data_IF_268120325517
#
_entry.id   IF_268120325517
#
_cell.length_a   1.000
_cell.length_b   1.000
_cell.length_c   1.000
_cell.angle_alpha   90.00
_cell.angle_beta   90.00
_cell.angle_gamma   90.00
#
_symmetry.space_group_name_H-M   'P 1'
#
loop_
_entity.id
_entity.type
_entity.pdbx_description
1 polymer ?
#
# COMPACT_ATOMS: atom_id res chain seq x y z
N UNK A 1 2.70 6.73 30.98
CA UNK A 1 3.12 5.78 30.46
C UNK A 1 3.85 6.49 29.32
N UNK A 2 5.22 6.41 29.12
CA UNK A 2 5.91 7.00 28.20
C UNK A 2 5.88 6.02 26.81
N UNK A 3 5.67 6.73 25.51
CA UNK A 3 5.41 5.33 24.38
C UNK A 3 6.82 5.54 24.01
N UNK A 4 6.93 4.22 24.18
CA UNK A 4 8.43 3.46 23.97
C UNK A 4 9.14 3.93 22.70
N UNK A 5 9.71 4.95 22.01
CA UNK A 5 10.22 5.52 21.38
C UNK A 5 10.89 4.36 20.24
N UNK A 6 10.04 4.46 19.28
CA UNK A 6 10.39 3.23 18.29
C UNK A 6 12.13 3.28 17.85
N UNK A 7 12.70 2.74 17.91
CA UNK A 7 14.15 2.49 17.53
C UNK A 7 14.07 3.66 15.57
N UNK A 8 15.26 4.40 15.68
CA UNK A 8 15.64 4.73 14.15
C UNK A 8 15.43 3.88 13.65
N UNK A 9 14.57 4.50 12.13
CA UNK A 9 14.50 3.37 11.44
C UNK A 9 16.01 3.30 10.15
N UNK A 10 16.78 1.69 10.07
CA UNK A 10 17.79 1.39 9.36
C UNK A 10 17.51 2.13 7.90
N UNK A 11 18.70 1.74 7.36
CA UNK A 11 18.74 2.62 5.52
C UNK A 11 17.95 1.10 4.98
N UNK A 12 18.09 0.35 5.03
CA UNK A 12 17.38 -1.04 4.62
C UNK A 12 16.04 -1.73 5.43
N UNK A 13 15.22 -0.92 6.21
CA UNK A 13 14.24 -0.95 6.93
C UNK A 13 13.40 -0.57 6.00
N UNK A 14 12.06 -1.52 6.23
CA UNK A 14 10.53 -1.26 5.93
C UNK A 14 10.28 -1.56 6.94
N UNK A 15 9.27 -0.84 7.63
CA UNK A 15 8.26 -0.59 9.15
C UNK A 15 7.09 -0.59 8.46
N UNK A 16 6.21 -1.77 9.34
CA UNK A 16 4.86 -1.78 9.20
C UNK A 16 3.82 -1.44 9.70
N UNK A 17 2.88 -0.65 9.99
CA UNK A 17 1.65 -0.79 11.46
C UNK A 17 0.81 -1.28 10.75
N UNK A 18 0.25 -1.98 11.26
CA UNK A 18 -1.45 -2.47 11.24
C UNK A 18 -2.35 -1.97 12.29
N UNK A 19 -3.26 -1.61 11.95
CA UNK A 19 -4.45 -1.36 13.13
C UNK A 19 -5.54 -2.14 12.78
N UNK A 20 -6.02 -3.03 13.34
CA UNK A 20 -6.89 -3.74 13.57
C UNK A 20 -8.28 -2.44 14.46
N UNK A 21 -9.28 -1.91 13.32
CA UNK A 21 -10.21 -0.47 13.85
C UNK A 21 -11.97 -1.46 13.81
N UNK A 22 -11.74 -2.50 13.97
CA UNK A 22 -12.82 -3.15 14.04
C UNK A 22 -13.80 -2.83 15.22
N UNK A 23 -14.83 -1.86 15.23
CA UNK A 23 -15.43 -1.20 16.08
C UNK A 23 -14.89 -0.43 17.18
N UNK A 24 -13.83 0.34 16.65
CA UNK A 24 -13.42 1.94 16.91
C UNK A 24 -13.90 3.13 16.92
N UNK A 25 -14.61 3.38 17.93
CA UNK A 25 -15.50 4.35 18.00
C UNK A 25 -14.98 5.97 17.50
N UNK A 26 -13.46 6.01 16.50
CA UNK A 26 -13.11 6.86 16.68
C UNK A 26 -12.97 7.26 15.51
N UNK A 27 -13.40 8.44 14.58
CA UNK A 27 -14.07 8.72 13.51
C UNK A 27 -12.50 8.60 12.51
N UNK A 28 -12.45 7.45 11.33
CA UNK A 28 -11.60 7.07 10.36
C UNK A 28 -10.67 7.85 10.47
N UNK A 29 -10.56 9.40 10.00
CA UNK A 29 -9.85 11.01 9.64
C UNK A 29 -9.43 11.04 10.50
N UNK A 30 -9.58 10.89 12.11
CA UNK A 30 -9.07 11.31 13.08
C UNK A 30 -8.01 10.31 13.61
N UNK A 31 -8.24 8.99 13.21
CA UNK A 31 -7.35 7.87 13.95
C UNK A 31 -6.21 8.09 13.28
N UNK A 32 -6.62 7.75 11.58
CA UNK A 32 -5.00 8.10 10.50
C UNK A 32 -4.50 8.87 10.94
N UNK A 33 -4.75 9.93 10.96
CA UNK A 33 -4.19 11.09 11.85
C UNK A 33 -2.84 10.90 12.30
N UNK A 34 -3.67 10.46 13.23
CA UNK A 34 -2.81 10.06 14.97
C UNK A 34 -2.27 8.95 14.41
N UNK A 35 -2.63 7.59 13.74
CA UNK A 35 -1.10 6.69 13.72
C UNK A 35 -0.43 7.42 12.72
N UNK A 36 -0.46 8.17 11.54
CA UNK A 36 0.45 8.62 10.73
C UNK A 36 1.73 9.66 11.57
N UNK A 37 1.07 10.46 12.49
CA UNK A 37 1.71 11.46 13.01
C UNK A 37 2.69 11.02 14.44
N UNK A 38 2.36 9.89 15.07
CA UNK A 38 2.90 9.14 16.23
C UNK A 38 3.91 8.42 15.28
N UNK A 39 3.63 7.91 14.21
CA UNK A 39 4.84 6.82 13.63
C UNK A 39 5.60 7.81 13.36
N UNK A 40 5.33 8.65 12.37
CA UNK A 40 6.79 9.44 11.82
C UNK A 40 7.18 10.57 12.82
N UNK A 41 6.81 10.75 13.80
CA UNK A 41 6.75 11.41 15.01
C UNK A 41 8.13 10.94 15.53
N UNK A 42 7.94 9.80 15.69
CA UNK A 42 8.89 8.96 16.47
C UNK A 42 10.15 8.44 15.73
N UNK A 43 10.35 8.68 14.31
CA UNK A 43 11.31 7.93 13.39
C UNK A 43 12.08 9.57 13.05
N UNK A 44 11.70 10.70 12.94
CA UNK A 44 11.69 11.86 12.91
C UNK A 44 12.65 12.46 13.90
N UNK A 45 11.55 12.20 15.47
CA UNK A 45 12.27 12.70 16.85
C UNK A 45 11.89 13.69 16.94
N UNK A 46 10.50 14.48 16.20
CA UNK A 46 9.60 15.50 16.47
C UNK A 46 8.70 15.11 17.28
N UNK A 47 8.06 16.04 17.65
CA UNK A 47 6.31 16.08 18.17
C UNK A 47 5.78 15.71 17.08
N UNK A 48 4.67 15.22 17.59
CA UNK A 48 3.21 14.44 16.72
C UNK A 48 2.37 16.09 15.97
N UNK A 49 2.45 16.57 16.99
CA UNK A 49 1.75 18.20 16.49
C UNK A 49 2.61 19.09 15.57
N UNK A 50 3.64 18.63 15.43
CA UNK A 50 5.26 19.71 14.91
C UNK A 50 5.17 19.51 13.64
N UNK A 51 4.64 17.97 12.95
CA UNK A 51 4.80 16.97 11.60
C UNK A 51 4.15 18.16 10.93
N UNK A 52 4.68 18.58 9.90
CA UNK A 52 4.07 19.36 8.51
C UNK A 52 4.07 18.48 6.96
N UNK A 53 3.00 18.28 6.72
CA UNK A 53 2.95 17.38 5.53
C UNK A 53 2.80 18.06 4.18
N UNK A 54 3.49 18.12 3.17
CA UNK A 54 3.05 18.45 1.74
C UNK A 54 2.33 16.97 0.77
N UNK A 55 1.71 17.69 -0.02
CA UNK A 55 1.34 16.64 -1.32
C UNK A 55 2.00 16.61 -2.45
N UNK A 56 2.28 16.21 -2.98
CA UNK A 56 2.98 15.86 -4.61
C UNK A 56 1.74 16.37 -5.65
N UNK A 57 1.49 16.51 -6.59
CA UNK A 57 1.21 17.22 -7.43
C UNK A 57 -0.37 16.04 -8.05
N UNK A 58 -0.15 14.99 -8.01
CA UNK A 58 -1.91 14.11 -7.71
C UNK A 58 -2.29 14.23 -6.45
N UNK A 59 -1.28 14.49 -5.43
CA UNK A 59 -2.80 14.56 -3.91
C UNK A 59 -1.95 13.46 -2.99
N UNK A 60 -0.79 12.59 -3.92
CA UNK A 60 0.54 12.23 -2.61
C UNK A 60 1.06 12.62 -1.38
N UNK A 61 0.67 12.25 -0.32
CA UNK A 61 1.05 13.50 0.77
C UNK A 61 2.80 12.55 0.81
N UNK A 62 3.39 13.16 1.59
CA UNK A 62 4.77 13.55 2.20
C UNK A 62 4.91 14.38 2.96
N UNK A 63 6.22 14.05 4.30
CA UNK A 63 6.07 14.80 5.32
C UNK A 63 7.49 15.62 5.02
N UNK A 64 7.61 16.88 5.47
CA UNK A 64 8.27 17.84 5.28
C UNK A 64 9.63 17.73 6.43
N UNK A 65 10.35 17.46 6.16
CA UNK A 65 11.70 17.51 7.16
C UNK A 65 12.78 16.57 6.19
N UNK A 66 14.05 17.05 6.93
CA UNK A 66 15.23 16.94 6.29
C UNK A 66 15.27 15.32 5.89
N UNK A 67 14.89 14.39 6.98
CA UNK A 67 15.14 13.21 7.27
C UNK A 67 14.08 11.86 6.89
N UNK A 68 13.12 13.20 6.37
CA UNK A 68 11.47 11.98 6.20
C UNK A 68 12.01 11.25 5.52
N UNK A 69 11.21 9.94 6.03
CA UNK A 69 11.38 8.29 5.42
C UNK A 69 9.88 8.81 4.43
N UNK A 70 10.32 7.92 3.09
CA UNK A 70 8.85 7.40 2.38
C UNK A 70 8.00 7.03 2.94
N UNK A 71 6.55 7.16 3.02
CA UNK A 71 5.53 6.47 3.69
C UNK A 71 4.04 6.49 2.58
N UNK A 72 3.12 5.44 2.67
CA UNK A 72 1.97 5.15 2.34
C UNK A 72 1.06 4.78 3.13
N UNK A 73 -0.15 5.27 3.42
CA UNK A 73 -1.34 4.27 4.01
C UNK A 73 -2.45 3.88 2.94
N UNK A 74 -2.89 2.53 3.55
CA UNK A 74 -3.95 2.12 2.67
C UNK A 74 -5.25 1.83 4.03
N UNK A 75 -6.44 2.35 3.97
CA UNK A 75 -7.81 1.80 4.93
C UNK A 75 -8.80 0.97 4.16
N UNK A 76 -9.47 -0.19 4.90
CA UNK A 76 -10.48 -0.55 4.47
C UNK A 76 -11.13 -0.81 5.66
N UNK A 77 -12.78 -1.64 5.39
CA UNK A 77 -13.47 -1.74 6.65
C UNK A 77 -12.53 -2.82 7.19
N UNK A 78 -12.81 -2.29 8.62
CA UNK A 78 -12.05 -3.38 9.96
C UNK A 78 -10.32 -3.30 9.79
N UNK A 79 -9.72 -2.31 8.88
CA UNK A 79 -8.31 -2.75 9.26
C UNK A 79 -7.64 -1.12 8.28
N UNK A 80 -5.92 -0.70 9.13
CA UNK A 80 -5.12 -0.07 8.57
C UNK A 80 -4.02 -0.43 8.69
N UNK A 81 -3.31 -0.12 6.88
CA UNK A 81 -2.20 -0.74 7.16
C UNK A 81 -1.35 0.50 6.26
N UNK A 82 0.07 1.20 7.19
CA UNK A 82 0.82 2.05 7.01
C UNK A 82 2.06 1.49 6.55
N UNK A 83 2.75 1.49 5.50
CA UNK A 83 4.03 1.14 5.67
C UNK A 83 4.95 2.24 5.61
N UNK A 84 6.18 2.22 5.99
CA UNK A 84 7.42 3.48 5.84
C UNK A 84 8.71 2.75 5.48
N UNK A 85 9.27 3.21 4.89
CA UNK A 85 10.39 2.89 3.98
C UNK A 85 11.45 3.92 4.15
N UNK A 86 12.69 3.86 4.81
CA UNK A 86 13.92 4.57 4.72
C UNK A 86 14.48 4.81 3.55
N UNK A 87 14.34 4.07 2.98
CA UNK A 87 14.90 4.77 0.84
C UNK A 87 14.12 4.33 -0.09
N UNK A 88 14.15 5.10 -1.21
CA UNK A 88 13.00 4.53 -2.52
C UNK A 88 11.77 5.03 -2.09
N UNK A 89 10.53 4.24 -2.87
CA UNK A 89 9.13 4.54 -2.43
C UNK A 89 8.32 3.77 -2.17
N UNK A 90 7.33 3.81 -1.15
CA UNK A 90 6.48 3.19 -1.02
C UNK A 90 5.09 3.31 -1.61
N UNK A 91 4.29 2.05 -1.95
CA UNK A 91 3.10 2.35 -2.26
C UNK A 91 2.18 0.81 -1.34
N UNK A 92 1.05 1.11 -0.95
CA UNK A 92 0.38 0.08 -0.13
C UNK A 92 -1.08 0.32 -0.82
N UNK A 93 -1.70 -1.27 -1.06
CA UNK A 93 -2.85 -1.11 -0.87
C UNK A 93 -3.84 -2.40 -0.29
N UNK A 94 -5.05 -2.20 0.66
CA UNK A 94 -5.40 -3.26 1.57
C UNK A 94 -6.78 -3.45 1.04
N UNK A 95 -6.68 -4.33 0.98
CA UNK A 95 -8.76 -4.65 0.28
C UNK A 95 -8.78 -5.78 1.50
N UNK A 96 -10.43 -6.43 1.78
CA UNK A 96 -11.22 -7.47 2.35
C UNK A 96 -11.34 -8.67 1.70
N UNK A 97 -10.94 -9.70 2.21
CA UNK A 97 -11.05 -10.92 0.81
C UNK A 97 -12.46 -11.24 0.76
N UNK A 98 -13.12 -10.93 1.46
CA UNK A 98 -14.83 -11.54 1.72
C UNK A 98 -15.49 -10.03 0.21
N UNK A 99 -14.94 -9.30 0.16
CA UNK A 99 -15.55 -8.24 -0.93
C UNK A 99 -15.80 -8.42 -1.74
N UNK A 100 -17.26 -8.71 -2.28
CA UNK A 100 -18.38 -8.89 -2.86
C UNK A 100 -17.95 -8.02 -4.18
N UNK A 101 -18.18 -8.13 -5.38
CA UNK A 101 -17.62 -7.35 -6.53
C UNK A 101 -18.04 -7.47 -8.08
N UNK A 102 -17.99 -6.61 -8.98
CA UNK A 102 -19.21 -6.85 -10.07
C UNK A 102 -17.55 -6.95 -10.89
N UNK A 103 -16.93 -8.01 -10.72
CA UNK A 103 -15.48 -8.58 -11.53
C UNK A 103 -15.82 -8.12 -12.62
N UNK A 104 -16.05 -8.33 -13.58
CA UNK A 104 -16.39 -8.61 -14.96
C UNK A 104 -16.36 -7.18 -15.46
N UNK A 105 -17.69 -6.33 -15.01
CA UNK A 105 -17.45 -4.86 -15.46
C UNK A 105 -16.23 -4.18 -14.83
N UNK A 106 -15.94 -4.49 -13.45
CA UNK A 106 -14.50 -3.94 -13.32
C UNK A 106 -13.58 -3.75 -13.83
N UNK A 107 -13.05 -5.32 -14.10
CA UNK A 107 -11.78 -5.44 -14.67
C UNK A 107 -12.22 -4.76 -16.70
N UNK A 108 -13.23 -5.08 -17.03
CA UNK A 108 -13.18 -4.41 -18.46
C UNK A 108 -12.99 -2.93 -18.63
N UNK A 109 -13.34 -2.51 -17.36
CA UNK A 109 -12.77 -0.63 -16.95
C UNK A 109 -11.60 -0.58 -16.68
N UNK A 110 -11.11 -1.01 -15.86
CA UNK A 110 -9.74 -0.96 -15.19
C UNK A 110 -8.47 -2.15 -15.49
N UNK A 111 -8.77 -2.76 -16.16
CA UNK A 111 -7.52 -3.79 -16.68
C UNK A 111 -7.12 -4.22 -18.07
N UNK A 112 -5.84 -4.47 -18.31
CA UNK A 112 -5.92 -4.76 -19.65
C UNK A 112 -7.00 -6.25 -20.24
N UNK A 113 -6.67 -6.12 -21.72
CA UNK A 113 -7.70 -6.94 -22.07
C UNK A 113 -7.33 -8.05 -22.06
N UNK A 114 -5.69 -8.35 -22.17
CA UNK A 114 -5.42 -10.18 -21.38
C UNK A 114 -6.25 -10.62 -20.15
N UNK A 115 -5.45 -9.89 -19.03
CA UNK A 115 -6.07 -9.69 -17.26
C UNK A 115 -7.49 -9.71 -17.34
N UNK A 116 -8.17 -8.84 -18.19
CA UNK A 116 -9.69 -9.20 -17.89
C UNK A 116 -10.45 -10.70 -18.49
N UNK A 117 -9.65 -11.10 -19.89
CA UNK A 117 -9.81 -12.48 -20.40
C UNK A 117 -9.34 -13.53 -19.46
N UNK A 118 -8.52 -13.62 -18.68
CA UNK A 118 -7.97 -14.42 -17.92
C UNK A 118 -9.04 -14.59 -16.54
N UNK A 119 -9.41 -13.32 -16.16
CA UNK A 119 -10.56 -13.36 -14.94
C UNK A 119 -11.84 -13.69 -15.59
N UNK A 120 -12.31 -13.57 -16.53
CA UNK A 120 -13.19 -14.03 -17.11
C UNK A 120 -13.56 -15.88 -17.27
N UNK A 121 -12.20 -15.97 -17.75
CA UNK A 121 -12.13 -17.84 -17.91
C UNK A 121 -12.15 -18.49 -16.32
N UNK A 122 -12.05 -17.79 -15.28
CA UNK A 122 -12.10 -18.29 -14.18
C UNK A 122 -13.53 -18.66 -13.59
N UNK A 123 -13.47 -19.73 -12.74
CA UNK A 123 -14.62 -20.00 -11.56
C UNK A 123 -15.27 -18.59 -11.24
N UNK A 124 -16.44 -17.79 -10.57
CA UNK A 124 -16.61 -16.89 -10.11
C UNK A 124 -16.09 -16.80 -8.77
N UNK A 125 -15.69 -17.28 -7.82
CA UNK A 125 -14.88 -17.07 -5.97
C UNK A 125 -12.90 -17.19 -6.83
N UNK A 126 -12.55 -17.87 -7.74
CA UNK A 126 -11.79 -17.68 -8.26
C UNK A 126 -11.32 -16.29 -8.68
N UNK A 127 -11.98 -16.00 -9.84
CA UNK A 127 -12.06 -14.62 -10.42
C UNK A 127 -12.09 -13.64 -9.25
N UNK A 128 -12.73 -13.83 -8.68
CA UNK A 128 -12.82 -12.53 -7.49
C UNK A 128 -11.70 -12.36 -6.40
N UNK A 129 -10.83 -13.63 -6.29
CA UNK A 129 -9.72 -13.80 -5.44
C UNK A 129 -8.71 -13.51 -6.67
N UNK A 130 -8.53 -13.81 -7.85
CA UNK A 130 -7.40 -12.89 -9.01
C UNK A 130 -7.56 -11.42 -9.12
N UNK A 131 -9.06 -11.19 -9.24
CA UNK A 131 -9.40 -9.84 -9.43
C UNK A 131 -9.04 -8.70 -7.91
N UNK A 132 -9.10 -9.55 -6.63
CA UNK A 132 -8.85 -8.28 -5.79
C UNK A 132 -6.79 -8.64 -5.89
N UNK A 133 -6.11 -9.57 -6.45
CA UNK A 133 -4.82 -9.86 -6.36
C UNK A 133 -4.18 -8.81 -7.11
N UNK A 134 -4.54 -8.36 -8.57
CA UNK A 134 -4.29 -7.60 -9.38
C UNK A 134 -4.96 -6.43 -8.97
N UNK A 135 -5.98 -6.14 -8.52
CA UNK A 135 -6.20 -5.00 -7.82
C UNK A 135 -5.55 -4.31 -7.02
N UNK A 136 -4.94 -4.89 -6.18
CA UNK A 136 -4.40 -4.84 -4.53
C UNK A 136 -2.65 -4.15 -5.45
N UNK A 137 -2.38 -4.85 -6.36
CA UNK A 137 -1.24 -4.70 -6.89
C UNK A 137 -0.82 -3.31 -7.99
N UNK A 138 -1.88 -2.92 -8.50
CA UNK A 138 -2.03 -1.96 -9.25
C UNK A 138 -2.12 -0.96 -8.69
N UNK A 139 -3.09 -0.67 -7.43
CA UNK A 139 -3.77 0.51 -6.60
C UNK A 139 -1.92 0.20 -5.71
N UNK A 140 -1.28 -0.41 -5.55
CA UNK A 140 -0.01 -0.12 -4.44
C UNK A 140 1.13 0.25 -5.37
N UNK A 141 0.99 -0.04 -6.60
CA UNK A 141 1.77 0.88 -7.78
C UNK A 141 1.75 2.02 -8.49
N UNK A 142 0.55 2.49 -8.45
CA UNK A 142 -0.13 3.82 -8.56
C UNK A 142 0.11 5.05 -7.16
N UNK A 143 -0.04 4.20 -5.92
CA UNK A 143 0.80 4.89 -4.90
C UNK A 143 1.97 5.18 -4.46
N UNK A 144 2.75 4.20 -4.89
CA UNK A 144 4.21 4.39 -5.19
C UNK A 144 4.82 5.44 -5.77
N UNK A 145 4.26 5.25 -7.43
CA UNK A 145 4.49 6.62 -8.05
C UNK A 145 3.50 7.70 -7.87
N UNK A 146 2.58 7.79 -7.43
CA UNK A 146 1.91 9.16 -6.89
C UNK A 146 1.12 9.62 -7.85
N UNK A 147 1.23 8.87 -9.16
CA UNK A 147 0.11 9.04 -10.58
C UNK A 147 -1.47 9.01 -9.92
N UNK A 148 -1.72 8.55 -8.80
CA UNK A 148 -3.13 8.20 -8.57
C UNK A 148 -3.90 7.20 -9.80
N UNK A 149 -4.93 6.44 -9.53
CA UNK A 149 -5.80 5.31 -10.27
C UNK A 149 -6.12 5.59 -11.39
N UNK A 150 -6.60 6.99 -11.44
CA UNK A 150 -7.08 7.40 -12.90
C UNK A 150 -6.01 7.60 -14.27
N UNK A 151 -6.31 6.51 -15.15
CA UNK A 151 -5.62 6.51 -16.48
C UNK A 151 -4.31 5.50 -16.64
N UNK A 152 -4.14 4.80 -15.43
CA UNK A 152 -2.80 4.26 -15.34
C UNK A 152 -3.04 2.56 -15.17
N UNK A 153 -4.22 3.16 -14.54
CA UNK A 153 -4.58 1.06 -13.92
C UNK A 153 -4.29 -0.24 -14.80
N UNK A 154 -4.39 -0.07 -16.20
CA UNK A 154 -4.71 -0.70 -17.88
C UNK A 154 -3.01 -0.70 -17.85
N UNK A 155 -2.12 0.13 -17.84
CA UNK A 155 -0.78 0.37 -18.40
C UNK A 155 0.35 -1.29 -17.10
N UNK A 156 0.06 -1.05 -16.35
CA UNK A 156 0.31 -1.45 -15.08
C UNK A 156 -0.40 -3.32 -14.98
N UNK A 157 0.19 -4.09 -15.31
CA UNK A 157 0.16 -5.27 -16.19
C UNK A 157 0.97 -6.18 -14.98
N UNK A 158 0.06 -7.23 -14.51
CA UNK A 158 0.60 -8.41 -13.55
C UNK A 158 -0.09 -9.86 -13.96
N UNK A 159 0.61 -10.69 -13.41
CA UNK A 159 0.44 -12.34 -14.08
C UNK A 159 -0.40 -12.58 -13.01
N UNK A 160 -1.80 -12.89 -13.10
CA UNK A 160 -3.29 -12.89 -12.64
C UNK A 160 -2.95 -13.87 -11.93
N UNK A 161 -2.69 -15.33 -11.84
CA UNK A 161 -2.18 -16.68 -11.28
C UNK A 161 -1.35 -16.31 -10.00
N UNK A 162 -0.44 -15.51 -9.96
CA UNK A 162 0.94 -15.32 -9.17
C UNK A 162 0.25 -15.46 -7.47
N UNK A 163 1.02 -15.84 -6.69
CA UNK A 163 0.96 -15.67 -5.27
C UNK A 163 1.08 -14.29 -4.99
N UNK A 164 2.31 -14.07 -5.40
CA UNK A 164 3.26 -13.10 -5.35
C UNK A 164 2.95 -12.01 -6.46
N UNK A 165 2.99 -11.13 -6.62
CA UNK A 165 2.65 -10.05 -7.55
C UNK A 165 3.79 -9.86 -8.72
N UNK A 166 3.85 -10.64 -9.81
CA UNK A 166 4.51 -10.89 -10.65
C UNK A 166 4.32 -9.40 -12.02
N UNK A 167 5.35 -8.43 -12.13
CA UNK A 167 4.86 -7.34 -12.70
C UNK A 167 5.42 -7.50 -14.55
N UNK A 168 4.18 -7.24 -15.27
CA UNK A 168 4.61 -8.07 -16.83
C UNK A 168 4.71 -6.60 -17.81
N UNK A 169 4.58 -5.55 -17.01
CA UNK A 169 4.48 -4.34 -17.63
C UNK A 169 4.12 -3.20 -16.81
N UNK A 170 4.63 -1.80 -17.14
CA UNK A 170 4.47 -0.60 -16.20
C UNK A 170 4.04 0.34 -17.01
N UNK A 171 3.70 1.64 -16.68
CA UNK A 171 3.89 2.56 -18.09
C UNK A 171 5.07 2.96 -17.95
N UNK A 172 5.47 3.87 -19.11
CA UNK A 172 6.32 4.28 -19.63
C UNK A 172 7.34 4.79 -18.46
N UNK A 173 6.38 6.30 -17.62
CA UNK A 173 6.92 7.01 -16.56
C UNK A 173 7.19 6.11 -15.01
N UNK A 174 6.93 4.91 -14.89
CA UNK A 174 7.53 3.75 -13.73
C UNK A 174 8.87 3.11 -14.10
N UNK A 175 9.61 3.47 -14.70
CA UNK A 175 11.19 3.43 -15.07
C UNK A 175 10.84 1.34 -15.27
N UNK A 176 12.03 1.13 -14.97
CA UNK A 176 12.50 0.09 -15.42
C UNK A 176 11.42 -1.28 -14.54
N UNK A 177 11.08 -2.29 -15.00
CA UNK A 177 10.51 -3.31 -14.33
C UNK A 177 11.35 -3.68 -12.94
N UNK A 178 12.96 -4.33 -13.20
CA UNK A 178 13.82 -4.46 -12.23
C UNK A 178 13.77 -3.19 -10.87
N UNK A 179 13.39 -2.07 -11.30
CA UNK A 179 13.60 -0.82 -10.52
C UNK A 179 12.09 -1.22 -8.81
N UNK A 180 11.52 -2.31 -9.63
CA UNK A 180 10.08 -2.52 -8.54
C UNK A 180 10.37 -4.25 -7.64
N UNK A 181 10.45 -4.03 -6.53
CA UNK A 181 9.84 -5.42 -5.71
C UNK A 181 8.19 -4.85 -5.55
N UNK A 182 7.78 -6.22 -5.34
CA UNK A 182 6.59 -6.17 -4.96
C UNK A 182 6.40 -7.23 -3.72
N UNK A 183 5.78 -6.90 -2.10
CA UNK A 183 5.47 -8.30 -1.38
C UNK A 183 3.96 -8.64 -1.23
N UNK A 184 3.56 -9.59 -0.79
CA UNK A 184 1.88 -9.37 -0.43
C UNK A 184 1.96 -10.43 1.15
N UNK A 185 0.71 -9.92 1.62
CA UNK A 185 0.76 -9.50 3.09
C UNK A 185 -0.58 -9.46 3.55
N UNK A 186 -0.98 -10.78 4.42
CA UNK A 186 -2.13 -10.80 5.00
C UNK A 186 -1.84 -10.79 6.55
N UNK A 187 -2.38 -9.23 6.72
CA UNK A 187 -2.13 -8.83 8.23
C UNK A 187 -3.15 -9.32 8.98
N UNK A 188 -4.56 -9.70 8.60
CA UNK A 188 -5.12 -10.41 9.20
C UNK A 188 -5.72 -11.44 8.63
N UNK A 189 -6.60 -12.53 8.99
CA UNK A 189 -7.46 -13.67 8.00
C UNK A 189 -8.38 -13.30 7.12
N UNK A 190 -8.52 -11.43 7.50
CA UNK A 190 -9.97 -10.72 6.53
C UNK A 190 -9.44 -9.99 5.60
N UNK A 191 -7.94 -9.88 5.63
CA UNK A 191 -7.29 -8.73 4.36
C UNK A 191 -6.24 -9.14 3.35
N UNK A 192 -6.06 -9.21 3.05
CA UNK A 192 -4.74 -9.06 1.65
C UNK A 192 -4.90 -7.26 1.35
N UNK A 193 -3.35 -7.51 0.91
CA UNK A 193 -2.03 -5.86 1.05
C UNK A 193 -1.26 -6.40 0.34
N UNK A 194 -0.20 -5.32 -0.59
CA UNK A 194 0.18 -5.72 -1.45
C UNK A 194 0.92 -4.35 -1.15
N UNK A 195 2.43 -4.55 -0.79
CA UNK A 195 3.32 -3.25 -0.83
C UNK A 195 4.16 -3.56 -2.10
N UNK A 196 3.90 -2.00 -3.20
CA UNK A 196 4.62 -1.66 -4.32
C UNK A 196 6.16 -1.03 -4.04
N UNK A 197 7.37 -1.42 -4.19
CA UNK A 197 8.88 -0.95 -4.03
C UNK A 197 9.21 -0.38 -4.52
N UNK A 198 9.48 1.16 -5.06
CA UNK A 198 10.08 1.07 -6.06
C UNK A 198 11.36 2.31 -5.65
N UNK A 199 12.72 1.45 -6.38
CA UNK A 199 14.34 1.76 -5.90
C UNK A 199 14.56 1.56 -4.37
N UNK A 200 13.81 0.72 -3.36
CA UNK A 200 14.20 0.37 -2.04
C UNK A 200 15.33 -0.63 -2.41
N UNK A 201 16.05 -0.57 -1.56
CA UNK A 201 17.24 -1.70 -0.92
C UNK A 201 16.78 -2.87 -0.82
N UNK A 202 17.11 -4.10 -0.70
CA UNK A 202 16.83 -5.62 0.21
C UNK A 202 16.49 -5.04 1.50
N UNK A 203 15.22 -5.52 1.82
CA UNK A 203 14.76 -4.54 3.26
C UNK A 203 14.31 -5.88 3.65
N UNK A 204 14.47 -5.65 5.13
CA UNK A 204 14.26 -6.58 6.50
C UNK A 204 12.81 -5.39 6.59
N UNK A 205 12.11 -6.45 6.76
CA UNK A 205 10.27 -6.24 7.06
C UNK A 205 10.22 -6.19 8.82
N UNK A 206 10.07 -5.34 9.23
CA UNK A 206 9.65 -5.05 10.71
C UNK A 206 8.23 -5.14 10.85
N UNK A 207 7.18 -5.64 11.43
CA UNK A 207 5.72 -5.39 11.64
C UNK A 207 5.57 -5.53 12.80
N UNK A 208 5.15 -4.25 13.12
CA UNK A 208 4.55 -3.55 14.48
C UNK A 208 3.31 -3.30 14.41
N UNK A 209 2.61 -4.02 15.69
CA UNK A 209 1.12 -3.99 16.01
C UNK A 209 1.32 -2.73 17.08
N UNK A 210 0.89 -1.24 16.56
CA UNK A 210 0.36 -0.54 17.15
C UNK A 210 -0.64 -0.33 18.64
N UNK A 211 -0.27 -0.95 19.48
CA UNK A 211 -1.31 -0.56 20.74
C UNK A 211 -2.13 0.61 21.28
N UNK A 212 -2.93 0.82 21.08
CA UNK A 212 -3.50 1.87 21.50
C UNK A 212 -2.95 3.26 22.85
#
# INVERSE_FOLDING_TARGET
MRAATAPPLAADELRLYWCDDSGDPIPRRVRLDRLLRSALAALVGAAPAELHFGREDRGRPFLRHPQAPDFNLSDTVGGTLLGICAAGRIGVDLERIDRQLPVARLAARWFSAGEAAELAALPAEAARIAFLRLWTAKEASCKATGTGIFGQLRDWRFEAGSAVPRLLGAPPAAGAAERWRFERLSPSPAHTAVLALLDAPPQVISGFRLLD
#
